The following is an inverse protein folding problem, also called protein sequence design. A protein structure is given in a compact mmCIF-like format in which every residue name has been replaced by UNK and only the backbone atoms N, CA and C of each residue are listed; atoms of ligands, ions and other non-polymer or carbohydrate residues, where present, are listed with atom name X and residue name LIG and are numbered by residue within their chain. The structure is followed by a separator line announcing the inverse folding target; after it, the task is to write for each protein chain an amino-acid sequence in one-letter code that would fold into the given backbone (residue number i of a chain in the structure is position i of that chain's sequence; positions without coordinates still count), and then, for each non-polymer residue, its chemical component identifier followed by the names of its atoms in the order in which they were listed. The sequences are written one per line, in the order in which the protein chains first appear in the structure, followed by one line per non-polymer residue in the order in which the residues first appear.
data_IF_961282511272
#
_entry.id   IF_961282511272
#
_cell.length_a   1.000
_cell.length_b   1.000
_cell.length_c   1.000
_cell.angle_alpha   90.00
_cell.angle_beta   90.00
_cell.angle_gamma   90.00
#
_symmetry.space_group_name_H-M   'P 1'
#
loop_
_entity.id
_entity.type
_entity.pdbx_description
1 polymer ?
#
# COMPACT_ATOMS: atom_id res chain seq x y z
N UNK A 1 9.57 9.02 -14.09
CA UNK A 1 9.10 8.11 -14.67
C UNK A 1 7.55 7.54 -14.25
N UNK A 2 6.88 6.84 -15.23
CA UNK A 2 5.70 6.61 -15.04
C UNK A 2 5.42 5.41 -14.20
N UNK A 3 6.30 4.31 -13.47
CA UNK A 3 6.29 3.35 -13.22
C UNK A 3 6.31 3.98 -11.37
N UNK A 4 6.08 3.39 -10.28
CA UNK A 4 6.63 3.25 -9.01
C UNK A 4 6.37 1.63 -8.76
N UNK A 5 7.03 1.63 -7.58
CA UNK A 5 7.07 -0.08 -6.90
C UNK A 5 6.88 0.17 -5.55
N UNK A 6 5.94 -0.36 -4.90
CA UNK A 6 5.83 -0.29 -3.34
C UNK A 6 5.40 -1.45 -2.95
N UNK A 7 6.75 -1.56 -1.90
CA UNK A 7 6.76 -3.07 -1.14
C UNK A 7 5.42 -3.01 -0.07
N UNK A 8 4.67 -4.10 -0.24
CA UNK A 8 4.04 -4.98 1.04
C UNK A 8 4.03 -6.28 0.92
N UNK A 9 3.12 -6.88 1.80
CA UNK A 9 3.04 -8.19 2.61
C UNK A 9 1.90 -8.96 2.54
N UNK A 10 1.74 -9.69 1.72
CA UNK A 10 0.73 -10.70 1.64
C UNK A 10 0.87 -11.45 3.13
N UNK A 11 -0.13 -12.50 3.55
CA UNK A 11 -0.44 -13.07 4.55
C UNK A 11 -0.78 -14.82 3.85
N UNK A 12 -0.32 -15.60 4.83
CA UNK A 12 -0.29 -16.78 4.64
C UNK A 12 0.17 -17.85 6.07
N UNK A 13 -0.34 -18.03 6.46
CA UNK A 13 -0.57 -18.70 7.97
C UNK A 13 0.04 -17.68 8.82
N UNK A 14 1.60 -18.22 9.29
CA UNK A 14 2.22 -17.51 10.30
C UNK A 14 3.21 -16.48 9.88
N UNK A 15 3.16 -16.65 8.19
CA UNK A 15 4.42 -16.31 7.28
C UNK A 15 3.72 -15.03 6.83
N UNK A 16 4.85 -13.82 6.34
CA UNK A 16 4.24 -12.71 5.57
C UNK A 16 5.30 -12.58 4.17
N UNK A 17 4.74 -13.35 3.17
CA UNK A 17 5.51 -13.56 1.77
C UNK A 17 5.36 -11.77 0.83
N UNK A 18 6.43 -11.38 0.76
CA UNK A 18 6.67 -10.35 -0.41
C UNK A 18 5.73 -10.15 -1.19
N UNK A 19 5.33 -9.07 -1.12
CA UNK A 19 4.28 -8.51 -2.33
C UNK A 19 4.81 -7.40 -2.83
N UNK A 20 5.29 -7.16 -4.48
CA UNK A 20 4.92 -6.31 -4.82
C UNK A 20 4.16 -5.09 -5.68
N UNK A 21 3.88 -3.88 -5.12
CA UNK A 21 2.73 -3.24 -5.66
C UNK A 21 3.24 -2.57 -6.86
N UNK A 22 3.29 -2.89 -8.31
CA UNK A 22 3.89 -2.41 -9.17
C UNK A 22 2.38 -1.23 -9.89
N UNK A 23 3.09 -0.01 -9.74
CA UNK A 23 1.96 1.25 -10.55
C UNK A 23 2.51 1.73 -11.86
N UNK A 24 1.75 1.58 -12.85
CA UNK A 24 2.33 2.27 -14.07
C UNK A 24 1.49 2.84 -14.40
N UNK A 25 1.29 4.24 -15.41
CA UNK A 25 0.68 5.50 -15.29
C UNK A 25 0.61 5.19 -17.20
N UNK A 26 -0.30 4.64 -18.11
CA UNK A 26 0.06 4.80 -19.37
C UNK A 26 -0.34 6.29 -19.94
N UNK A 27 -0.57 5.54 -21.14
CA UNK A 27 -1.47 6.59 -21.95
C UNK A 27 -3.12 6.21 -22.27
N UNK A 28 -4.02 7.30 -22.61
CA UNK A 28 -5.37 6.73 -23.43
C UNK A 28 -6.61 6.99 -22.24
N UNK A 29 -7.72 6.59 -22.70
CA UNK A 29 -8.82 7.10 -21.35
C UNK A 29 -8.37 6.53 -20.23
N UNK A 30 -9.22 7.69 -19.22
CA UNK A 30 -9.26 7.05 -18.06
C UNK A 30 -9.66 5.87 -17.20
N UNK A 31 -8.91 4.73 -16.83
CA UNK A 31 -9.50 3.74 -16.52
C UNK A 31 -8.43 3.14 -15.25
N UNK A 32 -8.91 2.24 -15.03
CA UNK A 32 -7.67 1.27 -13.62
C UNK A 32 -7.85 -0.29 -13.79
N UNK A 33 -7.04 -0.75 -14.07
CA UNK A 33 -7.17 -2.01 -14.06
C UNK A 33 -5.88 -2.70 -12.54
N UNK A 34 -6.93 -4.04 -11.65
CA UNK A 34 -5.76 -4.43 -10.82
C UNK A 34 -5.73 -6.18 -11.22
N UNK A 35 -4.70 -6.33 -11.10
CA UNK A 35 -4.19 -7.58 -11.36
C UNK A 35 -3.40 -8.34 -9.96
N UNK A 36 -3.45 -9.64 -10.00
CA UNK A 36 -3.28 -10.20 -8.63
C UNK A 36 -4.44 -10.37 -7.36
N UNK A 37 -5.70 -9.77 -7.76
CA UNK A 37 -6.76 -9.90 -6.51
C UNK A 37 -7.86 -10.18 -7.66
N UNK A 38 -8.82 -11.11 -6.12
CA UNK A 38 -10.11 -11.48 -6.42
C UNK A 38 -10.77 -10.43 -6.95
N UNK A 39 -12.18 -10.56 -8.04
CA UNK A 39 -12.10 -9.52 -8.82
C UNK A 39 -13.50 -8.23 -7.75
N UNK A 40 -14.20 -9.14 -6.86
CA UNK A 40 -14.79 -8.46 -5.86
C UNK A 40 -14.06 -7.31 -5.11
N UNK A 41 -12.50 -7.63 -4.89
CA UNK A 41 -11.89 -6.95 -3.87
C UNK A 41 -11.50 -5.89 -5.00
N UNK A 42 -11.63 -6.32 -6.07
CA UNK A 42 -10.79 -5.50 -7.43
C UNK A 42 -11.57 -4.07 -7.31
N UNK A 43 -12.95 -4.32 -7.03
CA UNK A 43 -13.95 -3.14 -7.28
C UNK A 43 -14.18 -2.37 -6.42
N UNK A 44 -14.22 -2.82 -5.10
CA UNK A 44 -13.85 -2.45 -3.97
C UNK A 44 -12.71 -1.13 -3.39
N UNK A 45 -11.69 -2.04 -3.85
CA UNK A 45 -10.33 -1.23 -3.95
C UNK A 45 -10.29 -0.28 -4.90
N UNK A 46 -10.52 -0.35 -6.11
CA UNK A 46 -10.49 1.05 -6.69
C UNK A 46 -11.39 2.27 -5.86
N UNK A 47 -12.75 1.96 -5.65
CA UNK A 47 -13.90 3.01 -4.63
C UNK A 47 -12.89 3.45 -3.73
N UNK A 48 -12.22 2.65 -2.50
CA UNK A 48 -11.62 3.14 -1.46
C UNK A 48 -10.30 3.91 -1.99
N UNK A 49 -9.28 3.64 -2.82
CA UNK A 49 -8.28 4.24 -2.81
C UNK A 49 -8.53 5.09 -3.99
N UNK A 50 -9.39 5.51 -4.77
CA UNK A 50 -9.93 6.49 -5.50
C UNK A 50 -10.93 7.58 -4.41
N UNK A 51 -11.23 7.71 -3.58
CA UNK A 51 -11.90 8.19 -2.24
C UNK A 51 -11.13 8.96 -1.63
N UNK A 52 -9.87 7.99 -0.86
CA UNK A 52 -8.70 7.95 0.16
C UNK A 52 -7.56 8.88 -0.89
N UNK A 53 -7.66 8.92 -2.03
CA UNK A 53 -6.33 10.02 -2.50
C UNK A 53 -7.47 11.34 -2.66
N UNK A 54 -8.36 11.48 -3.05
CA UNK A 54 -9.35 12.73 -2.91
C UNK A 54 -9.54 13.40 -1.91
N UNK A 55 -9.58 12.66 -0.26
CA UNK A 55 -10.09 13.11 0.84
C UNK A 55 -8.76 13.42 1.54
N UNK A 56 -7.53 12.85 0.95
CA UNK A 56 -6.24 13.16 1.24
C UNK A 56 -5.45 14.48 0.16
N UNK A 57 -6.20 15.39 -0.08
CA UNK A 57 -6.36 16.57 -0.50
C UNK A 57 -4.89 16.26 -1.84
N UNK A 58 -4.94 14.80 -2.71
CA UNK A 58 -4.30 14.34 -3.60
C UNK A 58 -5.02 13.99 -5.18
N UNK A 59 -4.40 14.59 -6.59
CA UNK A 59 -5.35 14.15 -7.69
C UNK A 59 -5.68 12.61 -8.07
N UNK A 60 -6.42 12.27 -8.29
CA UNK A 60 -6.27 10.86 -8.82
C UNK A 60 -6.39 10.83 -10.06
N UNK A 61 -5.09 10.40 -10.65
CA UNK A 61 -4.60 10.48 -12.23
C UNK A 61 -5.89 10.35 -13.24
N UNK A 62 -5.74 11.26 -14.15
CA UNK A 62 -7.11 10.99 -15.33
C UNK A 62 -6.15 9.81 -16.49
N UNK A 63 -5.92 8.64 -16.16
CA UNK A 63 -5.10 8.47 -17.36
C UNK A 63 -5.25 7.05 -16.84
N UNK A 64 -4.22 5.93 -17.76
CA UNK A 64 -4.75 4.26 -17.61
C UNK A 64 -3.78 4.31 -16.69
N UNK A 65 -4.36 3.60 -15.65
CA UNK A 65 -3.71 2.83 -14.54
C UNK A 65 -3.70 1.68 -14.49
N UNK A 66 -2.52 0.70 -14.56
CA UNK A 66 -2.19 -0.29 -14.38
C UNK A 66 -1.88 -0.77 -13.09
N UNK A 67 -2.32 -2.08 -12.05
CA UNK A 67 -1.34 -2.28 -11.14
C UNK A 67 -1.67 -3.63 -10.99
N UNK A 68 -0.16 -4.05 -10.95
CA UNK A 68 0.05 -5.64 -10.73
C UNK A 68 0.78 -5.94 -9.23
N UNK A 69 0.21 -6.75 -8.76
CA UNK A 69 0.55 -7.56 -7.30
C UNK A 69 1.26 -8.64 -7.26
N UNK A 70 2.86 -9.01 -7.68
CA UNK A 70 3.42 -9.85 -8.11
C UNK A 70 4.17 -10.74 -6.44
N UNK A 71 3.98 -11.80 -6.22
CA UNK A 71 3.85 -12.95 -7.18
C UNK A 71 2.66 -13.04 -7.57
N UNK A 72 2.46 -13.74 -8.45
CA UNK A 72 0.64 -13.96 -8.25
C UNK A 72 0.18 -15.23 -7.75
N UNK A 73 0.76 -16.22 -7.59
CA UNK A 73 1.13 -17.34 -6.53
C UNK A 73 0.35 -16.87 -5.29
N UNK A 74 0.65 -15.77 -4.85
CA UNK A 74 0.35 -15.84 -3.14
C UNK A 74 -0.87 -15.36 -2.54
N UNK A 75 -1.69 -15.98 -1.50
CA UNK A 75 -2.99 -15.40 -1.12
C UNK A 75 -2.84 -13.71 -1.34
N UNK A 76 -3.41 -13.19 -1.73
CA UNK A 76 -3.74 -11.52 -2.14
C UNK A 76 -5.90 -11.30 -1.93
N UNK A 77 -6.01 -11.36 -0.60
CA UNK A 77 -7.37 -10.91 -0.42
C UNK A 77 -7.23 -9.42 0.64
N UNK A 78 -8.86 -8.77 0.36
CA UNK A 78 -8.85 -7.93 1.65
C UNK A 78 -7.84 -6.48 1.07
N UNK A 79 -8.30 -5.64 1.81
CA UNK A 79 -8.38 -4.54 1.59
C UNK A 79 -6.88 -3.83 1.97
N UNK A 80 -5.86 -5.10 2.88
CA UNK A 80 -4.29 -4.65 2.60
C UNK A 80 -3.76 -3.81 1.69
N UNK A 81 -3.72 -3.96 0.48
CA UNK A 81 -2.97 -3.73 -0.48
C UNK A 81 -3.46 -2.29 -0.73
N UNK A 82 -4.84 -1.60 -0.27
CA UNK A 82 -5.30 -0.43 -1.05
C UNK A 82 -4.25 0.53 -0.26
N UNK A 83 -3.69 0.61 0.81
CA UNK A 83 -2.16 2.10 1.13
C UNK A 83 -1.56 1.51 -0.13
N UNK A 84 -0.67 0.55 -0.40
CA UNK A 84 0.41 0.43 -1.47
C UNK A 84 -0.34 1.08 -2.37
N UNK A 85 -1.36 0.60 -2.92
CA UNK A 85 -1.53 0.80 -4.31
C UNK A 85 -1.70 2.22 -4.85
N UNK A 86 -2.35 2.87 -3.54
CA UNK A 86 -2.24 4.85 -3.56
C UNK A 86 -1.36 5.19 -3.27
N UNK A 87 -0.36 4.57 -2.64
CA UNK A 87 1.09 5.03 -2.86
C UNK A 87 1.80 5.11 -4.09
N UNK A 88 1.62 3.75 -4.29
CA UNK A 88 2.16 3.75 -6.40
C UNK A 88 1.75 5.03 -7.35
N UNK A 89 0.24 4.71 -7.11
CA UNK A 89 -0.47 5.54 -7.92
C UNK A 89 0.07 6.99 -7.34
N UNK A 90 0.38 8.05 -6.56
CA UNK A 90 1.05 9.45 -6.21
C UNK A 90 2.45 9.22 -6.46
N UNK A 91 2.80 8.29 -6.40
CA UNK A 91 4.27 8.27 -6.58
C UNK A 91 4.33 8.03 -8.46
N UNK A 92 4.00 7.38 -8.85
CA UNK A 92 3.82 7.38 -10.64
C UNK A 92 3.26 8.34 -10.65
N UNK A 93 2.71 9.34 -10.36
CA UNK A 93 2.20 10.53 -10.97
C UNK A 93 3.24 11.73 -10.28
N UNK A 94 3.75 11.16 -9.20
CA UNK A 94 4.91 12.66 -9.28
C UNK A 94 4.21 12.97 -8.21
N UNK A 95 3.68 13.00 -7.60
CA UNK A 95 2.78 13.68 -6.01
C UNK A 95 3.24 13.29 -4.80
N UNK A 96 4.27 12.27 -5.14
CA UNK A 96 4.66 12.03 -3.66
C UNK A 96 6.51 11.63 -4.51
N UNK A 97 7.26 11.80 -3.36
CA UNK A 97 8.96 11.41 -3.95
C UNK A 97 8.96 9.78 -4.32
N UNK A 98 9.16 9.32 -5.35
CA UNK A 98 9.38 7.75 -5.16
C UNK A 98 11.01 6.95 -4.32
N UNK A 99 11.77 7.88 -4.76
CA UNK A 99 12.85 7.50 -3.37
C UNK A 99 12.74 7.39 -2.13
N UNK A 100 11.30 8.12 -1.49
CA UNK A 100 10.78 7.83 -0.41
C UNK A 100 10.28 5.98 -0.30
N UNK A 101 9.97 5.94 -0.97
CA UNK A 101 8.95 4.08 -1.29
C UNK A 101 10.66 3.06 -0.63
N UNK A 102 11.25 3.63 -1.11
CA UNK A 102 12.53 2.63 -1.71
C UNK A 102 12.77 1.71 -0.17
N UNK A 103 13.10 1.90 1.03
CA UNK A 103 13.15 1.24 2.25
C UNK A 103 12.40 1.06 3.02
N UNK A 104 10.80 1.52 2.33
CA UNK A 104 9.74 1.34 3.43
C UNK A 104 8.76 0.43 2.82
N UNK A 105 8.06 -1.01 3.86
CA UNK A 105 7.00 -1.48 3.32
C UNK A 105 5.51 -0.71 4.06
N UNK A 106 4.41 -0.82 2.91
CA UNK A 106 3.16 -0.35 3.51
C UNK A 106 2.49 -1.56 3.54
N UNK A 107 1.25 -1.86 4.32
CA UNK A 107 0.24 -2.68 4.52
C UNK A 107 -0.41 -1.64 5.76
N UNK A 108 -2.17 -1.99 4.93
CA UNK A 108 -3.26 -1.19 5.18
C UNK A 108 -4.53 -1.22 4.31
N UNK A 109 -5.56 -1.11 5.02
CA UNK A 109 -6.73 -0.52 4.36
C UNK A 109 -7.20 0.40 4.42
N UNK A 110 -7.24 1.10 3.28
CA UNK A 110 -7.97 2.74 3.27
C UNK A 110 -9.76 2.68 3.23
N UNK A 111 -10.33 3.28 4.29
CA UNK A 111 -11.68 3.89 4.37
C UNK A 111 -12.12 4.61 3.06
N UNK A 112 -13.07 4.44 2.81
CA UNK A 112 -13.30 5.89 1.67
C UNK A 112 -12.80 7.38 2.29
N UNK A 113 -12.83 7.23 3.69
CA UNK A 113 -12.60 8.71 4.15
C UNK A 113 -11.02 9.23 3.77
N UNK A 114 -10.26 7.88 3.84
CA UNK A 114 -9.07 8.54 3.56
C UNK A 114 -8.04 7.67 5.18
N UNK A 115 -8.58 7.51 6.01
CA UNK A 115 -8.27 6.75 6.94
C UNK A 115 -7.90 5.19 6.83
N UNK A 116 -7.11 4.88 7.79
CA UNK A 116 -6.13 3.76 7.71
C UNK A 116 -6.71 2.68 8.99
N UNK A 117 -7.83 2.02 8.25
CA UNK A 117 -7.83 0.55 9.20
C UNK A 117 -7.40 -0.64 9.29
N UNK A 118 -7.71 -1.42 10.69
CA UNK A 118 -7.05 -2.19 11.00
C UNK A 118 -6.84 -3.38 9.81
N UNK A 119 -5.06 -4.23 9.71
CA UNK A 119 -5.62 -5.54 9.04
C UNK A 119 -4.97 -6.28 10.15
N UNK A 120 -5.64 -7.78 9.49
CA UNK A 120 -4.74 -9.09 10.15
C UNK A 120 -3.08 -9.53 10.28
N UNK A 121 -2.51 -9.72 11.33
CA UNK A 121 -0.81 -10.36 10.85
C UNK A 121 0.01 -9.62 10.16
N UNK A 122 -0.49 -8.69 11.60
CA UNK A 122 0.53 -7.60 11.11
C UNK A 122 2.34 -8.05 12.02
N UNK A 123 1.96 -8.67 12.78
CA UNK A 123 3.10 -9.73 13.76
C UNK A 123 4.15 -9.85 12.44
N UNK A 124 3.40 -10.73 11.78
CA UNK A 124 4.70 -11.32 11.17
C UNK A 124 4.84 -10.88 9.83
N UNK A 125 4.38 -9.69 9.12
CA UNK A 125 4.31 -8.95 8.23
C UNK A 125 5.75 -7.72 9.13
N UNK A 126 5.60 -7.60 10.38
CA UNK A 126 6.67 -6.83 11.21
C UNK A 126 8.01 -7.35 11.58
N UNK A 127 7.78 -8.85 11.66
CA UNK A 127 9.26 -9.44 11.28
C UNK A 127 9.68 -9.76 9.95
N UNK A 128 9.19 -10.18 9.14
CA UNK A 128 9.74 -10.08 8.10
C UNK A 128 10.09 -8.87 7.15
N UNK A 129 9.88 -7.80 7.88
CA UNK A 129 10.05 -6.45 7.42
C UNK A 129 11.35 -6.07 7.40
N UNK A 130 11.61 -6.70 9.06
CA UNK A 130 12.74 -6.55 9.82
C UNK A 130 14.01 -7.26 9.00
N UNK A 131 13.62 -8.44 8.93
CA UNK A 131 14.42 -9.10 7.62
C UNK A 131 15.12 -8.97 6.77
N UNK A 132 14.04 -8.12 5.82
CA UNK A 132 14.62 -7.37 5.18
C UNK A 132 15.08 -6.06 5.13
N UNK A 133 15.13 -6.01 6.32
CA UNK A 133 16.06 -4.44 6.20
C UNK A 133 15.23 -3.05 6.15
N UNK A 134 13.54 -3.52 6.00
CA UNK A 134 13.26 -2.51 5.62
C UNK A 134 12.11 -1.71 6.77
N UNK A 135 11.86 -0.53 7.10
CA UNK A 135 11.04 0.02 7.80
C UNK A 135 9.92 -0.12 7.44
N UNK A 136 8.51 -0.23 8.78
CA UNK A 136 7.05 -0.88 7.74
C UNK A 136 6.62 0.41 8.37
N UNK A 137 5.28 1.15 7.50
CA UNK A 137 3.95 1.27 8.10
C UNK A 137 2.93 0.79 7.96
N UNK A 138 2.41 0.84 9.24
CA UNK A 138 1.13 0.36 9.65
C UNK A 138 0.09 1.36 9.82
N UNK A 139 -1.45 0.55 9.77
CA UNK A 139 -2.62 1.22 11.01
C UNK A 139 -1.97 1.73 11.93
N UNK A 140 -2.58 2.56 12.72
CA UNK A 140 -2.31 2.73 13.82
C UNK A 140 -2.90 1.99 15.35
N UNK A 141 -4.02 1.48 14.45
CA UNK A 141 -4.70 0.11 15.60
C UNK A 141 -4.19 -1.06 15.31
N UNK A 142 -3.09 -1.38 14.40
CA UNK A 142 -1.89 -2.23 14.34
C UNK A 142 -0.79 -1.76 15.02
N UNK A 143 -0.36 -1.14 15.38
CA UNK A 143 0.72 -0.33 16.15
C UNK A 143 1.08 -1.13 17.46
N UNK A 144 0.65 -1.71 18.07
CA UNK A 144 0.65 -2.63 19.90
C UNK A 144 1.68 -3.74 18.87
N UNK A 145 0.30 -4.39 18.09
CA UNK A 145 1.10 -5.57 17.76
C UNK A 145 2.67 -5.69 16.71
N UNK A 146 2.73 -5.19 16.01
CA UNK A 146 3.71 -4.26 15.11
C UNK A 146 5.03 -3.91 16.38
N UNK A 147 4.86 -3.33 17.21
CA UNK A 147 5.82 -3.46 18.57
C UNK A 147 6.20 -4.67 18.63
N UNK A 148 6.24 -5.17 18.93
CA UNK A 148 6.66 -7.30 19.27
C UNK A 148 7.59 -7.47 18.75
N UNK A 149 7.77 -6.88 17.49
CA UNK A 149 8.82 -6.97 16.35
C UNK A 149 10.04 -6.45 16.93
N UNK A 150 10.66 -7.04 17.40
CA UNK A 150 11.81 -5.96 18.35
C UNK A 150 13.02 -5.83 17.33
N UNK A 151 13.02 -6.02 15.32
CA UNK A 151 14.25 -5.72 14.37
C UNK A 151 13.69 -5.28 13.46
N UNK A 152 12.89 -4.03 13.88
CA UNK A 152 12.22 -3.52 13.05
C UNK A 152 11.64 -2.57 13.13
N UNK A 153 12.16 -0.73 12.69
CA UNK A 153 11.39 0.53 12.72
C UNK A 153 9.92 0.30 11.92
N UNK A 154 9.11 -0.31 12.83
CA UNK A 154 7.80 0.07 12.78
C UNK A 154 7.01 1.28 12.68
N UNK A 155 6.57 2.16 12.17
CA UNK A 155 5.66 3.02 12.22
C UNK A 155 4.15 3.31 11.97
N UNK A 156 3.49 4.10 12.42
CA UNK A 156 2.02 3.65 12.62
C UNK A 156 1.54 5.38 11.80
N UNK A 157 0.51 4.96 11.22
CA UNK A 157 0.06 6.47 10.71
C UNK A 157 -1.66 6.23 10.80
N UNK A 158 -2.76 7.03 10.80
CA UNK A 158 -4.44 7.19 11.05
C UNK A 158 -5.08 7.36 9.18
N UNK A 159 -4.21 8.23 8.93
CA UNK A 159 -4.63 8.31 7.37
C UNK A 159 -3.72 8.30 6.30
N UNK A 160 -4.11 8.30 4.61
CA UNK A 160 -3.14 8.76 3.87
C UNK A 160 -2.36 9.67 3.79
N UNK A 161 -2.89 10.65 3.78
CA UNK A 161 -2.24 11.73 4.38
C UNK A 161 -0.86 12.19 4.83
N UNK A 162 -1.49 11.20 6.43
CA UNK A 162 -0.66 11.36 7.50
C UNK A 162 0.59 10.48 6.53
N UNK A 163 0.91 9.57 6.00
CA UNK A 163 1.46 8.55 5.39
C UNK A 163 2.51 9.36 4.49
N UNK A 164 1.72 9.99 3.78
CA UNK A 164 2.18 11.16 2.42
C UNK A 164 2.86 12.34 3.44
N UNK A 165 2.77 12.76 4.40
CA UNK A 165 3.65 13.52 5.46
C UNK A 165 4.92 13.32 5.49
N UNK A 166 4.69 11.97 6.22
CA UNK A 166 5.82 11.20 6.59
C UNK A 166 6.93 10.80 5.37
N UNK A 167 6.54 11.06 4.54
CA UNK A 167 7.16 10.44 3.17
C UNK A 167 7.60 11.36 2.41
N UNK A 168 7.10 13.03 3.12
CA UNK A 168 7.83 14.33 2.50
C UNK A 168 8.63 14.77 3.56
N UNK A 169 9.29 14.40 4.62
CA UNK A 169 10.43 15.11 5.32
C UNK A 169 9.77 15.74 6.32
#
# INVERSE_FOLDING_TARGET
MNLAIVHSRARTGIRAPEVRVEVHLGGGLPAMNIVGLPEAAVREAKDRVRAAIACAQFEFPQRRITVNLAPADLPKDGGRFDLPIALGILAASGQIPLDALRDVEFIGELALTGELRAIDGVLPAALAAGEAGRRLIVPAPNGAEAALASRVDSRTARTLLQVCGMLAG
#
